data_IF_626239888156
#
_entry.id   IF_626239888156
#
_cell.length_a   1.000
_cell.length_b   1.000
_cell.length_c   1.000
_cell.angle_alpha   90.00
_cell.angle_beta   90.00
_cell.angle_gamma   90.00
#
_symmetry.space_group_name_H-M   'P 1'
#
loop_
_entity.id
_entity.type
_entity.pdbx_description
1 polymer ?
#
# COMPACT_ATOMS: atom_id res chain seq x y z
N UNK A 1 -81.32 22.67 4.89
CA UNK A 1 -80.74 22.60 3.87
C UNK A 1 -81.62 21.76 2.97
N UNK A 2 -81.77 22.78 1.56
CA UNK A 2 -83.30 22.03 1.01
C UNK A 2 -82.68 20.75 -0.01
N UNK A 3 -82.94 19.94 0.06
CA UNK A 3 -82.66 18.58 -0.96
C UNK A 3 -82.76 19.14 -2.44
N UNK A 4 -81.12 19.44 -2.76
CA UNK A 4 -81.26 19.96 -4.05
C UNK A 4 -81.43 18.91 -4.96
N UNK A 5 -82.02 17.70 -4.61
CA UNK A 5 -82.43 16.79 -5.70
C UNK A 5 -84.19 17.07 -5.51
N UNK A 6 -85.00 17.85 -4.56
CA UNK A 6 -86.40 17.25 -4.13
C UNK A 6 -87.26 17.48 -5.28
N UNK A 7 -86.59 18.91 -6.16
CA UNK A 7 -87.39 19.18 -6.99
C UNK A 7 -87.45 18.06 -8.49
N UNK A 8 -86.66 17.24 -8.57
CA UNK A 8 -86.62 16.21 -9.62
C UNK A 8 -87.23 14.80 -9.01
N UNK A 9 -87.46 14.43 -8.03
CA UNK A 9 -87.72 13.23 -7.18
C UNK A 9 -89.18 12.57 -8.20
N UNK A 10 -89.95 13.75 -8.43
CA UNK A 10 -91.03 13.06 -8.83
C UNK A 10 -91.43 13.30 -10.93
N UNK A 11 -90.18 13.60 -11.46
CA UNK A 11 -90.12 13.65 -13.03
C UNK A 11 -89.74 12.14 -13.39
N UNK A 12 -90.17 11.99 -14.65
CA UNK A 12 -89.74 10.56 -15.22
C UNK A 12 -88.55 10.78 -16.10
N UNK A 13 -87.86 10.73 -15.68
CA UNK A 13 -86.17 10.60 -16.24
C UNK A 13 -86.20 8.81 -16.35
N UNK A 14 -85.15 8.80 -17.59
CA UNK A 14 -84.50 7.46 -17.43
C UNK A 14 -83.16 7.36 -16.56
N UNK A 15 -82.58 6.19 -15.83
CA UNK A 15 -81.80 6.00 -14.98
C UNK A 15 -80.28 6.93 -15.50
N UNK A 16 -80.12 6.88 -16.95
CA UNK A 16 -79.06 8.17 -18.01
C UNK A 16 -79.47 9.40 -17.48
N UNK A 17 -80.05 9.84 -18.03
CA UNK A 17 -80.82 11.19 -18.02
C UNK A 17 -80.96 11.29 -16.63
N UNK A 18 -81.07 11.02 -15.41
CA UNK A 18 -80.54 11.15 -13.72
C UNK A 18 -79.43 11.33 -14.08
N UNK A 19 -78.72 10.37 -14.09
CA UNK A 19 -77.24 9.95 -13.81
C UNK A 19 -76.81 11.68 -14.10
N UNK A 20 -76.50 12.41 -15.20
CA UNK A 20 -76.13 13.48 -15.87
C UNK A 20 -76.97 14.47 -15.57
N UNK A 21 -78.12 14.59 -15.19
CA UNK A 21 -78.90 15.83 -14.08
C UNK A 21 -78.19 15.94 -13.06
N UNK A 22 -78.15 15.01 -11.86
CA UNK A 22 -77.88 14.42 -11.31
C UNK A 22 -75.93 15.17 -10.86
N UNK A 23 -75.38 14.70 -11.77
CA UNK A 23 -73.67 15.08 -11.60
C UNK A 23 -73.59 16.32 -11.97
N UNK A 24 -74.79 17.17 -13.15
CA UNK A 24 -74.65 18.47 -13.26
C UNK A 24 -75.00 18.76 -11.57
N UNK A 25 -75.56 18.86 -11.19
CA UNK A 25 -76.00 18.90 -10.17
C UNK A 25 -75.28 18.92 -8.39
N UNK A 26 -74.28 18.03 -8.85
CA UNK A 26 -73.24 17.95 -8.01
C UNK A 26 -71.93 18.70 -8.51
N UNK A 27 -71.65 18.98 -9.25
CA UNK A 27 -70.99 20.10 -9.92
C UNK A 27 -70.88 21.48 -10.32
N UNK A 28 -72.67 21.85 -9.63
CA UNK A 28 -73.14 23.26 -8.82
C UNK A 28 -73.82 23.82 -10.14
N UNK A 29 -73.97 23.05 -11.08
CA UNK A 29 -74.54 23.74 -12.13
C UNK A 29 -76.14 24.13 -12.43
N UNK A 30 -76.76 24.89 -13.00
CA UNK A 30 -78.21 25.47 -12.48
C UNK A 30 -78.72 24.51 -14.17
N UNK A 31 -79.61 23.66 -13.56
CA UNK A 31 -80.25 22.47 -14.63
C UNK A 31 -81.80 22.60 -14.75
N UNK A 32 -82.31 23.66 -14.58
CA UNK A 32 -83.63 23.73 -13.63
C UNK A 32 -84.27 24.59 -15.33
N UNK A 33 -83.62 24.57 -16.31
CA UNK A 33 -84.19 24.60 -17.69
C UNK A 33 -84.13 23.13 -18.58
N UNK A 34 -82.48 22.61 -18.94
CA UNK A 34 -82.34 21.83 -19.43
C UNK A 34 -82.84 19.96 -18.65
N UNK A 35 -83.49 20.26 -17.69
CA UNK A 35 -84.08 18.99 -17.15
C UNK A 35 -85.54 18.65 -17.27
N UNK A 36 -85.54 18.56 -18.73
CA UNK A 36 -87.12 18.50 -19.19
C UNK A 36 -87.08 16.37 -19.78
N UNK A 37 -86.92 15.75 -19.40
CA UNK A 37 -87.14 14.12 -19.88
C UNK A 37 -87.03 14.26 -21.14
N UNK A 38 -88.02 14.99 -22.39
CA UNK A 38 -88.59 15.20 -23.60
C UNK A 38 -86.95 15.18 -24.29
N UNK A 39 -85.57 15.60 -23.50
CA UNK A 39 -84.50 15.40 -24.39
C UNK A 39 -83.80 13.98 -24.24
N UNK A 40 -82.92 13.83 -25.07
CA UNK A 40 -82.19 12.40 -25.20
C UNK A 40 -80.73 12.60 -24.01
N UNK A 41 -80.37 11.50 -23.75
CA UNK A 41 -79.21 11.32 -23.01
C UNK A 41 -78.29 12.54 -23.34
N UNK A 42 -77.90 12.10 -25.13
CA UNK A 42 -77.11 13.07 -25.41
C UNK A 42 -77.44 15.11 -25.55
N UNK A 43 -78.50 15.03 -25.80
CA UNK A 43 -79.11 16.38 -25.78
C UNK A 43 -78.71 17.32 -24.46
N UNK A 44 -78.86 16.43 -23.32
CA UNK A 44 -78.74 16.85 -22.03
C UNK A 44 -76.87 17.34 -22.08
N UNK A 45 -76.56 15.91 -22.38
CA UNK A 45 -74.96 16.16 -22.21
C UNK A 45 -73.95 17.16 -23.03
N UNK A 46 -74.54 17.48 -24.05
CA UNK A 46 -74.65 18.81 -24.74
C UNK A 46 -74.77 19.90 -24.31
N UNK A 47 -75.72 20.22 -23.52
CA UNK A 47 -76.21 21.16 -23.43
C UNK A 47 -75.59 21.31 -22.08
N UNK A 48 -75.48 20.39 -20.72
CA UNK A 48 -75.22 20.51 -19.41
C UNK A 48 -73.09 21.00 -19.76
N UNK A 49 -72.75 20.13 -21.00
CA UNK A 49 -70.99 20.56 -21.06
C UNK A 49 -70.56 21.74 -22.04
N UNK A 50 -71.82 22.49 -22.53
CA UNK A 50 -71.90 23.74 -22.76
C UNK A 50 -71.95 24.90 -22.35
N UNK A 51 -72.88 24.59 -21.01
CA UNK A 51 -73.43 25.51 -19.68
C UNK A 51 -71.76 25.45 -18.85
N UNK A 52 -71.45 24.00 -18.61
CA UNK A 52 -70.18 24.15 -17.59
C UNK A 52 -69.25 24.87 -18.26
N UNK A 53 -68.99 25.25 -19.91
CA UNK A 53 -68.19 25.35 -20.63
C UNK A 53 -68.19 27.29 -20.55
N UNK A 54 -69.57 28.05 -19.86
CA UNK A 54 -70.18 29.06 -19.90
C UNK A 54 -70.61 29.74 -21.21
N UNK A 55 -71.07 28.55 -21.98
CA UNK A 55 -71.59 29.17 -23.01
C UNK A 55 -73.03 29.05 -22.58
N UNK A 56 -74.14 30.67 -23.34
CA UNK A 56 -75.46 30.97 -22.92
C UNK A 56 -76.45 30.43 -23.62
N UNK A 57 -77.26 29.43 -23.29
CA UNK A 57 -78.02 28.25 -24.20
C UNK A 57 -79.07 29.73 -23.52
N UNK A 58 -79.65 30.97 -23.74
CA UNK A 58 -80.97 31.53 -24.29
C UNK A 58 -81.28 31.35 -25.35
N UNK A 59 -82.41 30.29 -25.81
CA UNK A 59 -83.03 30.21 -27.02
C UNK A 59 -82.35 28.74 -27.47
N UNK A 60 -81.48 28.18 -26.57
CA UNK A 60 -80.70 26.66 -27.64
C UNK A 60 -81.87 25.25 -26.57
N UNK A 61 -82.32 25.61 -25.81
CA UNK A 61 -83.53 24.57 -25.05
C UNK A 61 -84.67 24.40 -25.92
N UNK A 62 -84.58 23.70 -26.37
CA UNK A 62 -85.91 23.23 -27.56
C UNK A 62 -85.64 22.06 -27.74
N UNK A 63 -86.39 20.18 -27.40
CA UNK A 63 -86.10 19.57 -27.10
C UNK A 63 -86.52 18.85 -28.74
N UNK A 64 -87.23 19.28 -29.76
CA UNK A 64 -87.72 19.58 -30.95
C UNK A 64 -86.14 19.62 -31.86
N UNK A 65 -85.26 20.44 -31.23
CA UNK A 65 -83.87 20.31 -32.28
C UNK A 65 -82.96 19.07 -32.10
N UNK A 66 -82.51 18.50 -32.97
CA UNK A 66 -82.32 16.84 -33.08
C UNK A 66 -80.31 17.49 -32.91
N UNK A 67 -80.08 16.45 -31.84
CA UNK A 67 -78.77 16.09 -31.77
C UNK A 67 -78.23 16.59 -32.24
N UNK A 68 -77.45 16.09 -33.91
CA UNK A 68 -76.59 16.84 -34.77
C UNK A 68 -76.84 17.83 -35.03
N UNK A 69 -77.44 18.95 -34.88
CA UNK A 69 -78.27 20.31 -35.13
C UNK A 69 -77.70 21.43 -34.10
N UNK A 70 -78.09 20.38 -32.58
CA UNK A 70 -77.64 21.28 -31.62
C UNK A 70 -76.08 21.01 -31.37
N UNK A 71 -75.23 19.91 -31.77
CA UNK A 71 -73.82 19.54 -31.61
C UNK A 71 -73.19 21.03 -32.48
N UNK A 72 -73.48 20.87 -34.00
CA UNK A 72 -73.05 21.84 -34.92
C UNK A 72 -73.20 23.30 -34.43
N UNK A 73 -73.97 23.73 -33.68
CA UNK A 73 -74.96 25.13 -33.06
C UNK A 73 -73.62 25.53 -31.69
N UNK A 74 -73.68 24.27 -31.18
CA UNK A 74 -73.24 24.29 -29.75
C UNK A 74 -71.27 24.75 -30.32
N UNK A 75 -70.88 23.69 -31.26
CA UNK A 75 -69.28 23.66 -31.50
C UNK A 75 -69.06 24.84 -32.50
N UNK A 76 -69.71 25.71 -33.01
CA UNK A 76 -70.28 26.86 -33.67
C UNK A 76 -69.41 28.44 -32.67
N UNK A 77 -70.63 28.20 -31.71
CA UNK A 77 -70.68 28.96 -30.70
C UNK A 77 -69.19 28.88 -29.94
N UNK A 78 -68.80 27.78 -29.40
CA UNK A 78 -67.37 27.22 -28.81
C UNK A 78 -66.50 27.95 -29.78
N UNK A 79 -66.09 27.53 -30.86
CA UNK A 79 -64.75 27.90 -31.46
C UNK A 79 -65.15 29.67 -32.07
N UNK A 80 -66.44 29.93 -32.09
CA UNK A 80 -66.23 31.45 -32.15
C UNK A 80 -65.90 32.90 -30.80
N UNK A 81 -66.21 31.72 -29.49
CA UNK A 81 -65.93 32.47 -27.87
C UNK A 81 -64.31 31.82 -27.69
N UNK A 82 -63.42 31.43 -29.19
CA UNK A 82 -62.15 30.59 -28.91
C UNK A 82 -61.99 29.58 -27.80
N UNK A 83 -62.62 29.16 -26.87
CA UNK A 83 -63.05 28.00 -25.74
C UNK A 83 -62.35 26.47 -26.38
N UNK A 84 -62.04 26.28 -27.32
CA UNK A 84 -61.01 25.51 -27.88
C UNK A 84 -59.90 25.77 -27.39
N UNK A 85 -59.26 26.93 -27.73
CA UNK A 85 -57.73 27.30 -27.65
C UNK A 85 -57.29 27.61 -26.24
N UNK A 86 -58.27 27.76 -25.98
CA UNK A 86 -57.65 28.14 -23.76
C UNK A 86 -58.11 26.64 -22.96
N UNK A 87 -58.44 25.94 -23.50
CA UNK A 87 -58.30 24.57 -22.87
C UNK A 87 -57.12 23.83 -23.13
N UNK A 88 -56.85 23.99 -24.76
CA UNK A 88 -55.70 23.11 -25.12
C UNK A 88 -54.70 24.17 -24.78
N UNK A 89 -54.42 25.20 -24.83
CA UNK A 89 -53.07 26.26 -24.10
C UNK A 89 -52.92 25.55 -23.19
N UNK A 90 -53.63 25.56 -22.11
CA UNK A 90 -53.90 24.76 -20.51
C UNK A 90 -53.55 23.39 -20.52
N UNK A 91 -53.81 22.75 -21.34
CA UNK A 91 -53.38 21.18 -21.14
C UNK A 91 -51.70 21.06 -21.76
N UNK A 92 -51.43 21.97 -23.00
CA UNK A 92 -50.27 21.48 -23.65
C UNK A 92 -49.13 22.83 -22.69
N UNK A 93 -49.60 24.04 -21.87
CA UNK A 93 -48.56 24.70 -20.91
C UNK A 93 -47.99 22.87 -19.99
N UNK A 94 -48.95 22.55 -19.65
CA UNK A 94 -48.81 21.48 -18.46
C UNK A 94 -47.76 20.47 -18.99
N UNK A 95 -48.15 19.80 -20.29
CA UNK A 95 -47.48 19.25 -20.82
C UNK A 95 -46.21 19.08 -21.80
N UNK A 96 -46.06 20.50 -22.45
CA UNK A 96 -44.54 20.89 -22.27
C UNK A 96 -43.87 21.17 -21.48
N UNK A 97 -44.09 21.76 -20.01
CA UNK A 97 -43.66 21.88 -18.83
C UNK A 97 -42.93 20.32 -18.46
N UNK A 98 -44.00 19.46 -18.82
CA UNK A 98 -43.48 18.01 -18.29
C UNK A 98 -42.43 17.34 -18.89
N UNK A 99 -42.20 17.74 -20.31
CA UNK A 99 -41.54 17.61 -20.74
C UNK A 99 -40.18 18.23 -21.37
N UNK A 100 -40.46 19.55 -20.43
CA UNK A 100 -38.48 20.30 -20.71
C UNK A 100 -38.39 19.64 -19.41
N UNK A 101 -39.16 19.29 -18.38
CA UNK A 101 -38.36 18.62 -16.46
C UNK A 101 -37.75 17.56 -17.19
N UNK A 102 -37.99 16.20 -17.93
CA UNK A 102 -37.90 15.32 -18.22
C UNK A 102 -36.46 15.34 -19.10
N UNK A 103 -36.80 16.23 -19.80
CA UNK A 103 -35.62 16.63 -20.84
C UNK A 103 -34.04 16.85 -20.10
N UNK A 104 -34.63 17.64 -19.19
CA UNK A 104 -33.52 18.40 -18.33
C UNK A 104 -32.50 17.01 -17.09
N UNK A 105 -34.05 16.38 -16.66
CA UNK A 105 -33.23 15.06 -15.76
C UNK A 105 -33.06 14.06 -16.75
N UNK A 106 -33.52 14.06 -18.05
CA UNK A 106 -32.35 13.06 -19.18
C UNK A 106 -31.00 13.67 -19.18
N UNK A 107 -30.58 14.92 -19.61
CA UNK A 107 -29.68 15.72 -19.88
C UNK A 107 -28.48 15.59 -18.36
N UNK A 108 -29.30 16.16 -17.22
CA UNK A 108 -28.31 15.84 -16.30
C UNK A 108 -27.94 14.34 -16.22
N UNK A 109 -28.57 13.33 -15.64
CA UNK A 109 -28.30 12.29 -16.09
C UNK A 109 -26.86 11.83 -16.85
N UNK A 110 -27.18 12.15 -18.42
CA UNK A 110 -26.10 11.80 -19.46
C UNK A 110 -24.80 12.61 -19.05
N UNK A 111 -24.93 13.87 -18.09
CA UNK A 111 -23.73 14.17 -17.84
C UNK A 111 -22.73 13.66 -16.40
N UNK A 112 -23.77 13.11 -15.99
CA UNK A 112 -23.33 12.35 -13.89
C UNK A 112 -22.88 11.05 -14.71
N UNK A 113 -23.04 11.02 -16.07
CA UNK A 113 -22.74 9.10 -16.72
C UNK A 113 -21.46 9.49 -17.43
N UNK A 114 -21.71 10.72 -18.29
CA UNK A 114 -20.02 11.02 -18.52
C UNK A 114 -18.80 11.24 -17.77
N UNK A 115 -19.15 11.84 -16.57
CA UNK A 115 -18.05 12.23 -15.27
C UNK A 115 -17.85 11.32 -14.57
N UNK A 116 -18.71 10.08 -14.45
CA UNK A 116 -18.39 9.23 -13.78
C UNK A 116 -17.71 8.00 -14.79
N UNK A 117 -17.98 7.89 -16.52
CA UNK A 117 -17.12 7.38 -17.38
C UNK A 117 -15.56 7.62 -17.00
N UNK A 118 -15.65 8.63 -17.01
CA UNK A 118 -14.37 10.08 -17.69
C UNK A 118 -13.32 9.81 -15.87
N UNK A 119 -13.88 9.56 -14.82
CA UNK A 119 -13.39 9.14 -13.47
C UNK A 119 -12.98 8.02 -12.92
N UNK A 120 -13.83 6.82 -14.22
CA UNK A 120 -14.61 5.47 -14.19
C UNK A 120 -12.67 4.80 -13.32
N UNK A 121 -11.62 4.67 -13.79
CA UNK A 121 -10.24 4.47 -13.34
C UNK A 121 -9.86 4.74 -12.25
N UNK A 122 -10.11 5.71 -11.46
CA UNK A 122 -9.34 6.98 -10.42
C UNK A 122 -10.82 5.79 -9.23
N UNK A 123 -12.07 5.63 -9.82
CA UNK A 123 -13.08 4.81 -9.32
C UNK A 123 -13.17 3.68 -8.76
N UNK A 124 -12.10 2.78 -10.33
CA UNK A 124 -11.94 1.41 -9.74
C UNK A 124 -10.85 1.16 -8.23
N UNK A 125 -9.64 2.06 -8.22
CA UNK A 125 -8.97 1.90 -7.25
C UNK A 125 -9.30 1.86 -5.97
N UNK A 126 -10.60 2.24 -5.76
CA UNK A 126 -10.99 1.96 -4.48
C UNK A 126 -11.61 0.57 -4.19
N UNK A 127 -11.99 -0.51 -4.94
CA UNK A 127 -12.53 -1.94 -5.17
C UNK A 127 -10.90 -2.48 -5.39
N UNK A 128 -10.20 -2.54 -6.10
CA UNK A 128 -8.84 -3.25 -6.05
C UNK A 128 -8.48 -3.78 -4.65
N UNK A 129 -7.91 -5.18 -4.46
CA UNK A 129 -7.53 -5.05 -3.36
C UNK A 129 -5.85 -5.21 -3.35
N UNK A 130 -5.76 -4.11 -2.48
CA UNK A 130 -4.17 -3.77 -2.07
C UNK A 130 -3.77 -5.11 -1.45
N UNK A 131 -2.33 -5.95 -2.18
CA UNK A 131 -2.14 -7.36 -1.26
C UNK A 131 -0.46 -6.68 -1.48
N UNK A 132 0.12 -7.16 -0.03
CA UNK A 132 1.29 -7.21 0.35
C UNK A 132 1.67 -8.49 0.84
N UNK A 133 2.55 -9.22 0.71
CA UNK A 133 2.90 -10.68 1.04
C UNK A 133 4.35 -10.85 1.35
N UNK A 134 4.52 -11.50 2.44
CA UNK A 134 6.03 -11.46 3.19
C UNK A 134 6.46 -13.30 2.35
N UNK A 135 7.98 -12.97 2.25
CA UNK A 135 8.50 -14.86 2.35
C UNK A 135 8.48 -15.41 3.71
N UNK A 136 8.58 -15.14 4.93
CA UNK A 136 8.29 -15.88 6.21
C UNK A 136 7.17 -14.43 7.07
N UNK A 137 6.62 -15.42 8.01
CA UNK A 137 5.66 -15.06 9.32
C UNK A 137 6.51 -14.32 10.49
N UNK A 138 7.20 -15.05 10.53
CA UNK A 138 8.62 -14.42 11.48
C UNK A 138 9.62 -14.16 10.72
N UNK A 139 10.47 -13.38 11.13
CA UNK A 139 11.91 -12.77 11.06
C UNK A 139 12.57 -12.93 11.94
N UNK A 140 13.85 -13.85 12.25
CA UNK A 140 14.85 -14.03 13.61
C UNK A 140 15.71 -12.94 12.39
N UNK A 141 16.30 -12.26 13.71
CA UNK A 141 17.87 -11.53 13.46
C UNK A 141 18.41 -11.76 14.91
N UNK A 142 19.69 -11.87 14.54
CA UNK A 142 20.79 -11.63 15.68
C UNK A 142 20.91 -10.12 15.96
N UNK A 143 21.80 -10.10 17.49
CA UNK A 143 21.36 -8.58 17.99
C UNK A 143 22.75 -7.62 16.95
N UNK A 144 22.07 -6.23 17.01
CA UNK A 144 22.53 -5.60 16.02
C UNK A 144 22.82 -5.67 14.78
N UNK A 145 22.21 -7.01 14.24
CA UNK A 145 22.08 -7.10 12.63
C UNK A 145 21.50 -6.19 12.08
N UNK A 146 21.36 -5.41 10.95
CA UNK A 146 20.79 -4.14 10.41
C UNK A 146 19.63 -4.89 9.94
N UNK A 147 18.12 -4.56 10.34
CA UNK A 147 16.98 -4.49 9.55
C UNK A 147 16.72 -3.99 8.25
N UNK A 148 16.99 -4.75 7.10
CA UNK A 148 16.66 -4.57 5.71
C UNK A 148 14.84 -5.31 5.51
N UNK A 149 13.85 -3.94 5.64
CA UNK A 149 12.63 -4.45 5.35
C UNK A 149 12.14 -4.66 3.83
N UNK A 150 12.85 -4.26 2.51
CA UNK A 150 12.61 -4.75 1.72
C UNK A 150 12.86 -5.99 1.36
N UNK A 151 13.86 -6.68 1.54
CA UNK A 151 14.31 -8.60 1.83
C UNK A 151 13.56 -9.52 1.87
N UNK A 152 12.28 -8.75 2.61
CA UNK A 152 11.48 -9.94 3.45
C UNK A 152 10.39 -10.12 2.41
N UNK A 153 9.71 -9.14 1.48
CA UNK A 153 8.52 -8.42 0.35
C UNK A 153 8.70 -9.62 -0.71
N UNK A 154 7.87 -10.95 -1.05
CA UNK A 154 7.82 -11.96 -1.42
C UNK A 154 6.95 -11.31 -3.12
N UNK A 155 5.94 -10.46 -2.84
CA UNK A 155 4.95 -10.16 -3.45
C UNK A 155 3.97 -8.99 -3.12
N UNK A 156 3.86 -7.68 -3.99
CA UNK A 156 3.10 -6.70 -3.81
C UNK A 156 2.50 -6.04 -4.97
N UNK A 157 1.49 -5.19 -4.66
CA UNK A 157 0.54 -4.74 -5.78
C UNK A 157 1.67 -3.84 -6.26
N UNK A 158 1.77 -3.79 -7.91
CA UNK A 158 3.02 -2.96 -8.67
C UNK A 158 2.31 -1.55 -8.80
N UNK A 159 1.25 -1.25 -8.63
CA UNK A 159 0.62 0.12 -8.53
C UNK A 159 0.63 0.87 -7.21
N UNK A 160 0.63 0.14 -6.03
CA UNK A 160 0.67 0.53 -4.56
C UNK A 160 2.57 1.34 -4.41
N UNK A 161 2.09 2.31 -3.86
CA UNK A 161 3.82 2.85 -3.03
C UNK A 161 3.37 1.79 -1.89
N UNK A 162 4.48 1.51 -1.23
CA UNK A 162 5.11 1.24 -0.11
C UNK A 162 6.23 1.87 0.57
N UNK A 163 5.12 2.39 1.95
CA UNK A 163 6.31 3.13 2.63
C UNK A 163 6.75 1.70 3.91
N UNK A 164 8.01 1.82 3.94
CA UNK A 164 9.08 0.73 4.83
C UNK A 164 8.36 1.00 6.21
N UNK A 165 8.53 0.35 7.59
CA UNK A 165 8.53 1.02 8.79
C UNK A 165 10.15 1.45 9.24
N UNK A 166 9.19 2.34 9.92
CA UNK A 166 10.90 3.02 10.96
C UNK A 166 11.44 2.57 11.29
N UNK A 167 13.34 2.32 10.97
CA UNK A 167 14.18 1.65 11.68
C UNK A 167 14.51 2.23 13.17
N UNK A 168 13.89 3.34 13.88
CA UNK A 168 13.72 3.64 15.09
C UNK A 168 12.71 3.09 16.23
N UNK A 169 11.63 2.17 14.96
CA UNK A 169 10.82 1.56 16.17
C UNK A 169 11.38 0.08 15.99
N UNK A 170 12.04 -0.51 15.84
CA UNK A 170 12.72 -1.78 15.55
C UNK A 170 14.54 -1.67 16.00
N UNK A 171 14.72 -1.46 17.00
CA UNK A 171 16.16 -1.74 17.85
C UNK A 171 16.82 -2.38 17.72
N UNK A 172 17.31 -3.06 16.61
CA UNK A 172 17.99 -4.27 16.57
C UNK A 172 19.22 -4.28 17.64
N UNK A 173 19.72 -3.89 18.43
CA UNK A 173 20.77 -3.83 19.41
C UNK A 173 20.08 -4.50 21.00
N UNK A 174 18.75 -4.36 20.77
CA UNK A 174 17.65 -4.76 22.30
C UNK A 174 17.06 -6.33 21.59
N UNK A 175 17.65 -7.57 22.21
CA UNK A 175 16.65 -8.49 22.25
C UNK A 175 15.13 -8.45 22.26
N UNK A 176 14.39 -8.83 22.00
CA UNK A 176 12.94 -8.74 21.95
C UNK A 176 12.22 -8.61 20.71
N UNK A 177 10.37 -8.48 20.69
CA UNK A 177 9.58 -9.00 19.59
C UNK A 177 9.40 -7.76 18.96
N UNK A 178 9.23 -7.40 17.80
CA UNK A 178 9.01 -5.82 17.22
C UNK A 178 7.75 -5.98 16.15
N UNK A 179 7.08 -5.28 15.83
CA UNK A 179 5.96 -5.53 14.77
C UNK A 179 6.60 -4.40 13.64
N UNK A 180 7.54 -4.87 12.88
CA UNK A 180 7.59 -3.86 11.35
C UNK A 180 5.88 -3.71 10.58
N UNK A 181 5.76 -2.32 10.56
CA UNK A 181 4.51 -2.26 10.14
C UNK A 181 4.79 -1.52 8.14
N UNK A 182 4.20 -1.97 7.96
CA UNK A 182 5.04 -1.90 6.74
C UNK A 182 3.08 -0.95 5.62
N UNK A 183 3.48 0.62 5.67
CA UNK A 183 1.99 1.03 5.08
C UNK A 183 1.83 0.88 3.59
N UNK A 184 0.88 0.53 2.52
CA UNK A 184 0.97 0.25 1.38
C UNK A 184 -0.14 1.39 0.87
N UNK A 185 -0.44 2.01 -0.08
CA UNK A 185 -1.25 3.05 -1.02
C UNK A 185 -0.94 3.20 -1.82
N UNK A 186 -2.53 2.74 -2.87
CA UNK A 186 -2.56 3.30 -4.12
C UNK A 186 -3.36 4.69 -4.72
N UNK A 187 -2.82 5.67 -3.76
CA UNK A 187 -3.04 7.19 -3.83
C UNK A 187 -4.56 6.98 -3.48
N UNK A 188 -5.51 6.20 -3.60
CA UNK A 188 -7.20 6.03 -3.26
C UNK A 188 -7.15 5.58 -2.17
N UNK A 189 -6.69 4.17 -1.73
CA UNK A 189 -6.96 3.23 -0.35
C UNK A 189 -5.84 2.73 0.11
N UNK A 190 -5.98 2.23 1.26
CA UNK A 190 -4.66 2.97 2.41
C UNK A 190 -4.61 0.87 3.13
N UNK A 191 -3.93 0.81 3.34
CA UNK A 191 -3.84 -0.54 3.87
C UNK A 191 -2.44 -0.96 4.84
N UNK A 192 -2.32 -0.98 6.61
CA UNK A 192 -1.29 -1.51 7.01
C UNK A 192 -1.40 -3.01 6.58
N UNK A 193 0.48 -3.91 6.77
CA UNK A 193 0.65 -5.20 6.39
C UNK A 193 1.65 -5.05 7.94
N UNK A 194 1.79 -6.18 8.73
CA UNK A 194 3.03 -6.36 9.91
C UNK A 194 3.73 -7.97 9.65
N UNK A 195 5.09 -7.47 9.77
CA UNK A 195 5.68 -8.75 9.79
C UNK A 195 6.13 -8.69 11.55
N UNK A 196 6.00 -9.76 11.93
CA UNK A 196 6.54 -10.22 13.17
C UNK A 196 8.41 -10.02 12.91
N UNK A 197 8.88 -9.28 13.93
CA UNK A 197 10.34 -9.37 13.60
C UNK A 197 10.96 -10.03 15.30
N UNK A 198 12.08 -10.90 15.65
CA UNK A 198 12.28 -11.04 16.71
C UNK A 198 13.95 -11.18 16.67
N UNK A 199 14.36 -10.12 17.41
CA UNK A 199 15.81 -9.90 17.73
C UNK A 199 15.87 -11.21 18.92
N UNK A 200 17.43 -11.47 18.48
CA UNK A 200 17.71 -12.75 19.92
C UNK A 200 19.32 -12.45 19.55
N UNK A 201 19.76 -13.21 21.08
CA UNK A 201 21.15 -12.66 21.13
C UNK A 201 21.62 -14.48 21.48
N UNK A 202 22.52 -14.77 20.31
CA UNK A 202 23.02 -16.03 20.37
C UNK A 202 24.17 -15.81 20.52
N UNK A 203 25.37 -14.57 20.41
CA UNK A 203 26.25 -14.64 20.24
C UNK A 203 27.15 -14.50 21.63
N UNK A 204 28.28 -14.94 21.51
CA UNK A 204 29.33 -14.96 22.69
C UNK A 204 30.35 -13.60 22.92
N UNK A 205 30.38 -13.09 24.57
CA UNK A 205 31.23 -11.87 24.73
C UNK A 205 32.62 -12.35 24.06
N UNK A 206 32.96 -11.14 23.60
CA UNK A 206 34.70 -11.02 22.62
C UNK A 206 35.38 -10.78 23.55
N UNK A 207 36.08 -11.64 24.43
CA UNK A 207 37.68 -11.29 24.59
C UNK A 207 38.32 -11.04 24.33
N UNK A 208 39.31 -9.64 24.00
CA UNK A 208 40.39 -9.84 23.43
C UNK A 208 41.45 -9.40 24.35
N UNK A 209 43.00 -10.32 24.47
CA UNK A 209 43.84 -9.91 25.37
C UNK A 209 44.83 -8.88 24.38
N UNK A 210 45.91 -8.54 25.28
CA UNK A 210 47.27 -7.63 24.74
C UNK A 210 48.05 -8.03 24.15
N UNK A 211 48.06 -9.71 24.74
CA UNK A 211 49.38 -10.50 24.15
C UNK A 211 49.01 -12.01 24.20
N UNK A 212 49.31 -12.74 23.34
CA UNK A 212 48.54 -14.50 23.45
C UNK A 212 49.55 -14.73 24.25
N UNK A 213 50.63 -14.41 25.09
CA UNK A 213 51.73 -15.46 25.96
C UNK A 213 52.31 -14.04 26.75
N UNK A 214 53.09 -14.68 28.18
CA UNK A 214 53.55 -13.88 28.73
C UNK A 214 54.99 -14.95 28.98
N UNK A 215 56.00 -14.26 29.59
CA UNK A 215 57.29 -14.75 29.64
C UNK A 215 57.31 -14.38 31.61
N UNK A 216 57.72 -15.13 32.45
CA UNK A 216 58.67 -14.41 33.92
C UNK A 216 58.93 -15.55 34.66
N UNK A 217 59.69 -14.29 35.58
CA UNK A 217 60.59 -15.24 36.03
C UNK A 217 59.82 -15.68 37.61
N UNK A 218 59.06 -15.40 38.35
CA UNK A 218 58.06 -15.83 39.25
C UNK A 218 56.48 -15.17 38.74
N UNK A 219 55.86 -16.32 39.24
CA UNK A 219 54.57 -16.35 38.51
C UNK A 219 53.53 -15.84 39.47
N UNK A 220 53.75 -15.58 41.00
CA UNK A 220 53.22 -14.80 41.98
C UNK A 220 53.08 -13.01 41.98
N UNK A 221 53.52 -12.48 40.56
CA UNK A 221 53.58 -11.03 39.98
C UNK A 221 52.40 -10.94 38.97
N UNK A 222 52.30 -11.94 38.33
CA UNK A 222 50.85 -12.27 37.56
C UNK A 222 50.48 -12.04 37.95
N UNK A 223 49.49 -10.28 37.48
CA UNK A 223 47.51 -10.28 37.98
C UNK A 223 47.34 -10.32 36.15
N UNK A 224 46.28 -11.75 36.16
CA UNK A 224 45.34 -11.60 35.33
C UNK A 224 44.35 -10.55 34.64
N UNK A 225 44.10 -9.70 34.74
CA UNK A 225 43.52 -8.46 34.57
C UNK A 225 44.03 -7.53 33.88
N UNK A 226 45.77 -7.28 33.76
CA UNK A 226 46.37 -6.46 33.55
C UNK A 226 46.79 -7.26 31.79
N UNK A 227 46.37 -7.83 31.69
CA UNK A 227 46.63 -8.71 30.45
C UNK A 227 45.43 -8.33 29.17
N UNK A 228 44.04 -8.09 29.80
CA UNK A 228 42.94 -8.58 29.18
C UNK A 228 42.40 -7.04 28.54
N UNK A 229 42.51 -6.71 27.17
CA UNK A 229 42.33 -5.39 26.66
C UNK A 229 41.17 -4.73 26.49
N UNK A 230 39.98 -5.65 25.74
CA UNK A 230 38.83 -5.32 25.86
C UNK A 230 38.18 -6.91 26.34
N UNK A 231 36.72 -6.89 27.23
CA UNK A 231 36.05 -7.89 27.02
C UNK A 231 34.74 -7.27 26.86
N UNK A 232 33.97 -7.67 25.40
CA UNK A 232 32.74 -6.90 25.08
C UNK A 232 31.86 -7.40 24.21
N UNK A 233 30.50 -7.39 24.66
CA UNK A 233 29.16 -7.66 24.30
C UNK A 233 28.47 -6.75 23.04
N UNK A 234 27.42 -7.26 22.64
CA UNK A 234 26.74 -6.26 22.04
C UNK A 234 25.30 -5.90 22.47
N UNK A 235 24.76 -6.53 23.48
CA UNK A 235 23.87 -6.85 24.49
C UNK A 235 24.02 -6.26 25.56
N UNK A 236 25.07 -6.84 25.98
CA UNK A 236 25.49 -6.58 27.55
C UNK A 236 26.94 -5.54 27.65
N UNK A 237 27.19 -5.39 26.65
CA UNK A 237 28.33 -4.09 26.70
C UNK A 237 29.42 -4.40 26.89
N UNK A 238 30.10 -4.02 28.52
CA UNK A 238 31.57 -4.47 28.85
C UNK A 238 31.18 -5.11 30.11
N UNK A 239 31.74 -6.25 29.65
CA UNK A 239 31.90 -7.69 30.20
C UNK A 239 32.91 -8.26 31.17
N UNK A 240 34.11 -6.89 31.25
CA UNK A 240 35.42 -7.21 32.09
C UNK A 240 35.05 -7.19 32.99
N UNK A 241 34.31 -6.96 34.05
CA UNK A 241 33.87 -6.82 35.68
C UNK A 241 33.25 -8.14 35.85
N UNK A 242 32.70 -8.84 35.09
CA UNK A 242 32.03 -9.92 35.14
C UNK A 242 33.40 -11.56 35.10
N UNK A 243 34.18 -11.27 34.22
CA UNK A 243 34.92 -11.88 33.57
C UNK A 243 35.81 -12.81 34.68
N UNK A 244 35.47 -14.13 34.89
CA UNK A 244 36.45 -15.24 35.54
C UNK A 244 37.76 -15.53 35.49
N UNK A 245 39.09 -15.39 35.65
CA UNK A 245 40.46 -15.57 35.67
C UNK A 245 40.81 -16.90 36.59
N UNK A 246 41.30 -18.15 35.98
CA UNK A 246 42.13 -18.98 36.27
C UNK A 246 43.45 -19.55 35.65
N UNK A 247 44.35 -18.86 36.96
CA UNK A 247 45.71 -19.52 36.36
C UNK A 247 46.21 -20.58 36.68
N UNK A 248 46.72 -21.79 35.80
CA UNK A 248 46.95 -23.04 35.83
C UNK A 248 48.40 -23.02 35.93
N UNK A 249 49.41 -24.15 35.25
CA UNK A 249 50.61 -24.24 35.43
C UNK A 249 51.61 -23.75 34.16
N UNK A 250 50.69 -23.59 33.20
CA UNK A 250 51.25 -23.24 31.90
C UNK A 250 50.09 -22.12 31.12
N UNK A 251 48.85 -21.84 31.39
CA UNK A 251 48.11 -20.80 30.42
C UNK A 251 47.48 -19.67 31.96
N UNK A 252 46.96 -18.78 32.01
CA UNK A 252 45.55 -18.16 32.07
C UNK A 252 44.78 -18.36 31.50
N UNK A 253 43.59 -19.29 32.31
CA UNK A 253 42.10 -19.07 31.19
C UNK A 253 41.22 -17.97 31.64
N UNK A 254 40.52 -17.41 30.15
CA UNK A 254 39.25 -16.05 30.89
C UNK A 254 38.16 -16.64 30.30
N UNK A 255 36.98 -16.71 31.41
CA UNK A 255 35.75 -16.99 31.14
C UNK A 255 34.82 -16.34 31.28
N UNK A 256 34.15 -15.96 30.32
CA UNK A 256 32.76 -14.88 31.04
C UNK A 256 31.46 -15.34 29.80
N UNK A 257 30.41 -15.42 30.54
CA UNK A 257 28.69 -15.22 30.03
C UNK A 257 28.30 -13.76 30.13
N UNK A 258 27.22 -13.67 29.52
CA UNK A 258 26.92 -12.75 29.01
C UNK A 258 24.76 -12.81 29.70
N UNK A 259 24.01 -12.18 29.55
CA UNK A 259 22.87 -12.56 30.20
C UNK A 259 21.49 -13.60 29.66
N UNK A 260 21.90 -14.06 28.74
CA UNK A 260 21.38 -14.93 27.51
C UNK A 260 21.81 -15.99 27.97
N UNK A 261 23.32 -16.58 28.35
CA UNK A 261 23.47 -17.48 28.86
C UNK A 261 24.72 -18.03 27.45
N UNK A 262 25.25 -17.30 26.55
CA UNK A 262 26.12 -17.62 25.65
C UNK A 262 27.78 -17.44 27.01
N UNK A 263 28.68 -18.35 26.24
CA UNK A 263 30.19 -18.57 27.30
C UNK A 263 30.63 -18.22 25.92
N UNK A 264 32.21 -17.25 26.71
CA UNK A 264 33.16 -17.41 26.00
C UNK A 264 34.53 -17.32 26.74
N UNK A 265 35.65 -18.23 26.46
CA UNK A 265 36.40 -18.58 27.16
C UNK A 265 38.19 -18.28 26.14
N UNK A 266 38.78 -17.74 26.66
CA UNK A 266 40.32 -17.21 25.70
C UNK A 266 41.34 -17.89 27.32
N UNK A 267 42.65 -17.96 26.48
CA UNK A 267 43.49 -18.13 27.22
C UNK A 267 44.95 -17.72 26.91
N UNK A 268 46.13 -17.40 27.87
CA UNK A 268 47.13 -17.01 27.86
C UNK A 268 48.17 -17.69 28.40
N UNK A 269 49.31 -17.98 27.30
CA UNK A 269 50.49 -18.69 27.61
C UNK A 269 51.38 -18.21 28.36
N UNK A 270 52.00 -19.04 29.82
CA UNK A 270 52.60 -18.26 30.50
C UNK A 270 54.32 -19.99 30.62
N UNK A 271 55.17 -18.38 30.35
CA UNK A 271 56.16 -19.20 29.91
C UNK A 271 57.49 -18.84 31.15
N UNK A 272 58.29 -19.88 31.86
CA UNK A 272 59.06 -19.63 33.08
C UNK A 272 60.46 -19.39 32.31
N UNK A 273 61.36 -17.99 32.57
CA UNK A 273 62.38 -18.27 32.02
C UNK A 273 63.21 -19.00 33.80
N UNK A 274 63.77 -19.94 32.70
CA UNK A 274 64.90 -20.70 33.40
C UNK A 274 66.11 -19.52 33.83
N UNK A 275 66.72 -19.40 34.66
CA UNK A 275 67.57 -18.65 35.34
C UNK A 275 68.70 -19.11 34.52
N UNK A 276 69.36 -18.24 33.92
CA UNK A 276 70.27 -18.37 33.07
C UNK A 276 71.89 -18.37 34.10
N UNK A 277 72.70 -19.84 33.96
CA UNK A 277 74.05 -19.81 34.79
C UNK A 277 74.80 -18.90 33.92
N UNK A 278 75.60 -18.14 34.55
CA UNK A 278 76.49 -16.91 34.06
C UNK A 278 77.26 -17.98 33.73
N UNK A 279 78.38 -17.59 32.39
CA UNK A 279 79.57 -18.28 32.44
C UNK A 279 80.18 -17.19 31.27
N UNK A 280 81.29 -16.32 31.39
CA UNK A 280 81.54 -15.37 30.30
C UNK A 280 82.86 -15.46 29.47
N UNK A 281 83.28 -15.66 28.29
CA UNK A 281 84.25 -15.08 27.26
C UNK A 281 85.37 -15.63 27.53
N UNK A 282 85.33 -16.67 26.68
CA UNK A 282 87.34 -16.52 25.91
C UNK A 282 87.06 -16.71 23.81
N UNK A 283 87.70 -15.41 23.43
CA UNK A 283 87.62 -15.24 21.87
C UNK A 283 88.66 -14.63 21.42
N UNK A 284 89.64 -15.35 20.52
CA UNK A 284 89.36 -14.84 18.96
C UNK A 284 88.90 -16.02 18.60
N UNK A 285 88.55 -15.27 16.80
CA UNK A 285 89.07 -14.92 15.63
C UNK A 285 90.01 -16.14 14.93
N UNK A 286 89.78 -15.97 13.58
CA UNK A 286 89.30 -15.20 12.23
C UNK A 286 88.83 -17.17 11.41
N UNK A 287 88.42 -16.71 10.10
CA UNK A 287 87.42 -15.88 9.41
C UNK A 287 86.03 -16.40 8.63
N UNK A 288 86.33 -16.86 7.89
CA UNK A 288 85.02 -17.30 6.48
C UNK A 288 85.76 -18.09 5.08
N UNK A 289 84.86 -17.84 4.53
CA UNK A 289 83.25 -17.25 4.18
C UNK A 289 82.46 -18.37 3.74
N UNK A 290 81.21 -18.12 4.18
CA UNK A 290 79.82 -18.02 3.32
C UNK A 290 79.33 -19.66 2.61
N UNK A 291 78.00 -19.27 2.83
CA UNK A 291 76.91 -20.10 2.28
C UNK A 291 76.42 -21.93 2.11
N UNK A 292 74.92 -22.04 1.92
CA UNK A 292 74.25 -23.44 2.61
C UNK A 292 73.48 -24.04 1.23
N UNK A 293 73.70 -25.62 1.62
CA UNK A 293 72.86 -26.26 1.62
C UNK A 293 73.02 -28.16 1.32
N UNK A 294 72.19 -28.79 1.82
CA UNK A 294 70.89 -28.86 0.96
C UNK A 294 70.18 -29.58 2.75
N UNK A 295 69.45 -30.79 2.04
CA UNK A 295 67.58 -31.07 1.96
C UNK A 295 66.85 -32.00 3.04
N UNK A 296 65.70 -32.23 2.66
CA UNK A 296 65.09 -32.80 2.38
C UNK A 296 64.27 -33.42 4.16
N UNK A 297 62.84 -33.37 4.02
CA UNK A 297 61.56 -34.35 4.06
C UNK A 297 61.95 -35.30 4.79
N UNK A 298 60.55 -35.74 5.37
CA UNK A 298 59.24 -36.48 4.50
C UNK A 298 58.14 -35.93 5.65
N UNK A 299 56.51 -35.84 4.56
CA UNK A 299 55.11 -36.34 4.97
C UNK A 299 54.62 -36.85 6.81
N UNK A 300 53.57 -36.70 6.76
CA UNK A 300 52.24 -36.61 5.75
C UNK A 300 50.99 -35.17 7.13
N UNK A 301 49.98 -34.56 7.08
CA UNK A 301 48.89 -35.16 6.17
C UNK A 301 48.06 -33.67 5.64
N UNK A 302 47.38 -34.30 5.18
CA UNK A 302 46.36 -32.99 4.49
C UNK A 302 44.99 -32.46 5.32
N UNK A 303 43.80 -31.58 4.55
CA UNK A 303 43.90 -31.10 3.85
C UNK A 303 44.30 -30.09 3.17
N UNK A 304 43.65 -29.34 2.38
CA UNK A 304 44.41 -28.23 1.30
C UNK A 304 43.05 -27.15 0.80
N UNK A 305 43.37 -26.08 0.96
CA UNK A 305 42.85 -24.77 -0.30
C UNK A 305 44.17 -24.13 -0.38
N UNK A 306 44.26 -23.56 -1.72
CA UNK A 306 45.35 -22.44 -2.27
C UNK A 306 45.20 -21.24 -3.22
N UNK A 307 45.50 -20.40 -2.36
CA UNK A 307 45.67 -19.09 -2.74
C UNK A 307 46.40 -19.03 -4.21
N UNK A 308 45.99 -18.34 -5.23
CA UNK A 308 46.77 -17.58 -6.44
C UNK A 308 46.54 -16.27 -5.97
N UNK A 309 48.25 -16.30 -6.55
CA UNK A 309 48.41 -14.81 -7.07
C UNK A 309 47.83 -13.70 -8.01
N UNK A 310 46.70 -12.78 -7.23
CA UNK A 310 46.43 -12.25 -7.83
C UNK A 310 46.85 -11.20 -9.09
N UNK A 311 46.65 -11.29 -10.34
CA UNK A 311 47.34 -10.96 -11.71
C UNK A 311 46.54 -9.31 -11.87
N UNK A 312 44.92 -9.70 -11.94
CA UNK A 312 44.06 -8.69 -12.65
C UNK A 312 44.23 -7.42 -11.69
N UNK A 313 44.11 -6.37 -12.57
CA UNK A 313 44.10 -4.84 -12.38
C UNK A 313 42.57 -4.44 -11.87
N UNK A 314 42.28 -3.53 -11.25
CA UNK A 314 41.37 -3.04 -10.47
C UNK A 314 40.70 -1.90 -12.13
N UNK A 315 39.58 -1.86 -12.25
CA UNK A 315 38.69 -1.08 -13.37
C UNK A 315 37.56 -0.45 -12.50
N UNK A 316 37.19 0.99 -13.12
CA UNK A 316 36.15 1.62 -12.80
C UNK A 316 34.89 1.26 -14.30
N UNK A 317 33.73 1.41 -13.96
CA UNK A 317 32.58 1.62 -14.91
C UNK A 317 31.45 2.08 -14.27
N UNK A 318 31.53 3.84 -15.12
CA UNK A 318 30.72 5.11 -14.56
C UNK A 318 29.45 4.55 -15.48
N UNK A 319 28.82 5.87 -14.46
CA UNK A 319 27.45 5.43 -15.07
C UNK A 319 26.90 6.45 -16.49
N UNK A 320 26.22 6.05 -17.09
CA UNK A 320 26.60 6.81 -18.49
C UNK A 320 24.76 7.04 -18.58
N UNK A 321 24.42 7.78 -19.09
CA UNK A 321 22.94 8.50 -20.02
C UNK A 321 22.56 7.18 -20.45
N UNK A 322 20.80 6.73 -20.12
CA UNK A 322 20.44 6.25 -20.51
C UNK A 322 21.27 4.39 -20.23
N UNK A 323 21.77 3.83 -18.92
CA UNK A 323 21.81 3.02 -18.57
C UNK A 323 20.97 3.24 -17.04
N UNK A 324 20.81 2.12 -16.16
CA UNK A 324 20.54 1.66 -15.16
C UNK A 324 21.67 1.96 -13.97
N UNK A 325 21.53 1.62 -12.65
CA UNK A 325 22.24 1.18 -12.07
C UNK A 325 23.07 0.22 -11.80
N UNK A 326 21.40 -0.70 -11.46
CA UNK A 326 21.97 -1.82 -12.25
C UNK A 326 22.47 -2.87 -13.00
N UNK A 327 22.05 -2.04 -14.17
CA UNK A 327 22.75 -2.63 -15.35
C UNK A 327 24.63 -2.58 -15.61
N UNK A 328 24.99 -1.35 -14.84
CA UNK A 328 26.14 -1.16 -14.46
C UNK A 328 26.88 -1.55 -13.51
N UNK A 329 26.29 -2.25 -12.63
CA UNK A 329 26.70 -3.14 -11.42
C UNK A 329 26.78 -4.59 -12.31
N UNK A 330 26.27 -4.82 -13.05
CA UNK A 330 25.93 -6.46 -13.90
C UNK A 330 26.92 -6.43 -14.40
N UNK A 331 27.68 -5.40 -15.04
CA UNK A 331 28.63 -5.10 -16.20
C UNK A 331 30.13 -5.29 -15.77
N UNK A 332 30.19 -4.28 -13.96
CA UNK A 332 30.87 -4.71 -13.48
C UNK A 332 31.11 -6.05 -12.52
N UNK A 333 30.23 -6.72 -12.26
CA UNK A 333 30.34 -8.43 -11.12
C UNK A 333 30.35 -9.38 -12.89
N UNK A 334 29.76 -8.89 -13.96
CA UNK A 334 30.11 -9.81 -15.24
C UNK A 334 31.80 -10.01 -15.21
N UNK A 335 32.56 -8.61 -15.53
CA UNK A 335 34.04 -8.79 -15.74
C UNK A 335 34.70 -9.37 -14.27
N UNK A 336 34.47 -9.05 -13.33
CA UNK A 336 34.68 -9.41 -11.68
C UNK A 336 34.88 -11.22 -12.20
N UNK A 337 33.66 -11.64 -12.26
CA UNK A 337 33.57 -13.01 -12.65
C UNK A 337 34.43 -14.01 -13.97
N UNK A 338 34.08 -13.03 -14.92
CA UNK A 338 35.17 -13.11 -16.10
C UNK A 338 36.83 -13.32 -15.24
N UNK A 339 37.60 -12.01 -14.58
CA UNK A 339 38.77 -12.64 -14.19
C UNK A 339 38.60 -14.06 -12.98
N UNK A 340 38.04 -13.76 -12.28
CA UNK A 340 38.10 -15.20 -11.41
C UNK A 340 37.94 -16.58 -12.35
N UNK A 341 37.55 -17.10 -12.79
CA UNK A 341 37.03 -17.67 -13.95
C UNK A 341 38.34 -17.78 -15.22
N UNK A 342 38.85 -16.82 -15.18
CA UNK A 342 40.34 -16.70 -15.86
C UNK A 342 41.58 -16.85 -15.05
N UNK A 343 41.30 -17.57 -13.48
CA UNK A 343 42.40 -17.55 -12.47
C UNK A 343 42.84 -16.38 -12.10
N UNK A 344 42.69 -15.16 -12.43
CA UNK A 344 43.59 -13.89 -12.02
C UNK A 344 43.25 -13.10 -11.09
N UNK A 345 41.88 -13.62 -10.34
CA UNK A 345 41.58 -13.47 -8.61
C UNK A 345 40.91 -14.28 -7.86
N UNK A 346 41.01 -14.50 -6.82
CA UNK A 346 40.80 -15.51 -6.04
C UNK A 346 39.23 -14.84 -5.57
N UNK A 347 38.90 -13.79 -5.51
CA UNK A 347 37.58 -12.68 -5.33
C UNK A 347 37.24 -11.89 -6.15
N UNK A 348 36.78 -11.14 -6.29
CA UNK A 348 36.14 -9.82 -7.06
C UNK A 348 34.90 -9.00 -6.35
N UNK A 349 34.97 -7.55 -6.57
CA UNK A 349 34.18 -7.06 -5.66
C UNK A 349 34.02 -6.02 -6.41
N UNK A 350 32.30 -5.55 -5.94
CA UNK A 350 32.25 -4.16 -6.89
C UNK A 350 31.81 -3.10 -5.96
N UNK A 351 33.23 -2.12 -5.35
CA UNK A 351 32.29 -0.53 -4.99
C UNK A 351 31.64 0.13 -5.65
N UNK A 352 31.37 0.67 -5.06
CA UNK A 352 30.72 2.74 -5.49
C UNK A 352 31.90 3.20 -5.43
N UNK A 353 31.90 4.30 -6.42
CA UNK A 353 33.49 5.30 -5.98
C UNK A 353 32.51 6.61 -6.05
N UNK A 354 33.20 7.50 -5.81
CA UNK A 354 32.17 8.77 -5.54
C UNK A 354 33.48 10.35 -6.56
N UNK A 355 32.95 11.64 -6.71
CA UNK A 355 34.19 12.61 -6.98
C UNK A 355 34.07 13.57 -5.50
N UNK A 356 35.34 14.46 -6.07
CA UNK A 356 35.63 15.77 -5.20
C UNK A 356 34.17 16.00 -3.91
N UNK A 357 32.99 15.73 -4.98
CA UNK A 357 31.53 16.55 -3.97
C UNK A 357 31.05 15.45 -3.46
N UNK A 358 31.34 14.07 -3.59
CA UNK A 358 30.49 13.41 -2.48
C UNK A 358 29.62 12.07 -3.36
N UNK A 359 29.57 12.87 -4.88
CA UNK A 359 28.58 12.20 -5.68
C UNK A 359 28.75 10.52 -6.52
N UNK A 360 28.43 9.80 -6.33
CA UNK A 360 28.28 8.73 -6.75
C UNK A 360 28.57 8.41 -8.39
N UNK A 361 29.93 8.37 -8.86
CA UNK A 361 30.25 8.38 -10.37
C UNK A 361 30.29 7.16 -10.79
N UNK A 362 30.46 5.41 -10.05
CA UNK A 362 29.94 4.81 -10.53
C UNK A 362 30.54 3.73 -9.66
N UNK A 363 30.32 2.37 -10.17
CA UNK A 363 31.48 1.18 -9.41
C UNK A 363 32.80 1.10 -10.10
N UNK A 364 33.56 0.65 -9.13
CA UNK A 364 34.96 0.18 -9.27
C UNK A 364 34.59 -1.56 -9.01
N UNK A 365 35.87 -1.78 -9.80
CA UNK A 365 36.15 -3.44 -9.69
C UNK A 365 37.36 -3.36 -8.59
N UNK A 366 37.68 -4.04 -7.74
CA UNK A 366 38.43 -4.73 -7.17
C UNK A 366 38.38 -6.11 -6.88
N UNK A 367 39.99 -6.66 -6.65
CA UNK A 367 40.12 -8.06 -6.85
C UNK A 367 40.73 -8.71 -5.27
N UNK A 368 41.04 -9.41 -4.90
CA UNK A 368 41.32 -10.18 -3.73
C UNK A 368 41.69 -11.96 -3.75
#
# INVERSE_FOLDING_TARGET
>A
MEDKYQRYQNTAFTSQQWYIIKKAIDDDIEVKDIADPRFSVEQLTLLIDARRSGIDLSGLIDPDIKEGQLEQILEKIANEMGLYDEHYEKVRRKWLRNITWMLIIGFVLTVIASLLYITKDEWLKYFEELYLSFDCETVQLEAGEPFEPASYIRSYDPEAVITFPNREEIDTKKPGTYWAVYHISNGKKEKDMKLLVEVKDTEAPVIRLKRSSVTVSDRSELKAEDYIDSVVDIVDGNLRSKTTTKITKDKIIYKVSDTHGNEAQETLDIHIEKPKSNETESVPKIEGPRTDMPPQQKQEVAPIEKDVPVTAQSRSFPFIEGKTFDQTYQECMAAGNAAVRAGQANTASCTVYDDENGIHKGYVLNFD
#
